data_IF_189374634630
#
_entry.id   IF_189374634630
#
_cell.length_a   1.000
_cell.length_b   1.000
_cell.length_c   1.000
_cell.angle_alpha   90.00
_cell.angle_beta   90.00
_cell.angle_gamma   90.00
#
_symmetry.space_group_name_H-M   'P 1'
#
loop_
_entity.id
_entity.type
_entity.pdbx_description
1 polymer ?
#
# COMPACT_ATOMS: atom_id res chain seq x y z
N UNK A 1 21.55 6.59 -4.64
CA UNK A 1 20.34 7.25 -5.95
C UNK A 1 20.71 6.40 -6.99
N UNK A 2 19.92 5.12 -7.28
CA UNK A 2 19.69 4.95 -9.06
C UNK A 2 18.67 5.14 -9.70
N UNK A 3 19.24 6.41 -10.69
CA UNK A 3 18.23 7.26 -11.55
C UNK A 3 17.23 6.11 -12.69
N UNK A 4 16.06 5.43 -11.88
CA UNK A 4 15.81 4.63 -12.68
C UNK A 4 14.99 4.82 -13.38
N UNK A 5 15.26 4.66 -14.88
CA UNK A 5 15.09 4.68 -16.36
C UNK A 5 13.20 4.02 -16.60
N UNK A 6 12.75 3.32 -15.94
CA UNK A 6 11.97 2.26 -16.18
C UNK A 6 11.11 1.95 -14.65
N UNK A 7 9.76 1.91 -14.73
CA UNK A 7 8.98 1.56 -13.59
C UNK A 7 7.76 0.97 -13.51
N UNK A 8 7.13 0.68 -12.93
CA UNK A 8 5.80 0.97 -12.70
C UNK A 8 4.55 1.61 -13.87
N UNK A 9 5.01 2.81 -13.67
CA UNK A 9 4.44 3.79 -14.73
C UNK A 9 4.35 3.01 -16.34
N UNK A 10 6.08 3.16 -16.67
CA UNK A 10 6.17 1.97 -17.94
C UNK A 10 5.42 1.00 -18.01
N UNK A 11 5.38 -0.09 -16.72
CA UNK A 11 4.87 -1.21 -16.97
C UNK A 11 3.29 -1.17 -17.60
N UNK A 12 2.75 -0.12 -16.51
CA UNK A 12 1.08 0.46 -16.66
C UNK A 12 0.89 0.57 -18.03
N UNK A 13 0.98 1.28 -18.05
CA UNK A 13 0.85 2.02 -19.59
C UNK A 13 1.35 1.04 -21.05
N UNK A 14 2.00 0.11 -21.04
CA UNK A 14 2.25 -1.06 -21.62
C UNK A 14 3.90 -0.74 -22.43
N UNK A 15 4.52 0.25 -22.28
CA UNK A 15 5.42 0.70 -23.06
C UNK A 15 6.59 -0.71 -22.54
N UNK A 16 6.56 -1.05 -21.53
CA UNK A 16 7.62 -2.25 -20.86
C UNK A 16 6.91 -3.44 -20.28
N UNK A 17 7.29 -4.76 -20.20
CA UNK A 17 7.14 -5.64 -19.50
C UNK A 17 7.57 -5.83 -18.67
N UNK A 18 6.25 -5.83 -17.43
CA UNK A 18 6.78 -5.84 -15.78
C UNK A 18 7.97 -6.54 -15.33
N UNK A 19 8.79 -7.25 -16.09
CA UNK A 19 10.08 -8.43 -15.76
C UNK A 19 11.09 -7.32 -15.70
N UNK A 20 11.37 -6.46 -17.23
CA UNK A 20 11.76 -5.59 -17.25
C UNK A 20 12.21 -3.87 -16.65
N UNK A 21 10.99 -4.08 -15.49
CA UNK A 21 10.94 -2.70 -15.34
C UNK A 21 11.54 -2.60 -13.64
N UNK A 22 11.94 -4.67 -12.53
CA UNK A 22 12.22 -4.81 -11.84
C UNK A 22 13.79 -4.72 -11.53
N UNK A 23 13.69 -3.76 -10.49
CA UNK A 23 15.40 -3.52 -9.91
C UNK A 23 15.90 -4.64 -8.92
N UNK A 24 16.87 -5.43 -9.11
CA UNK A 24 17.21 -6.19 -7.92
C UNK A 24 17.61 -5.63 -6.99
N UNK A 25 17.63 -6.48 -5.88
CA UNK A 25 18.36 -5.70 -4.45
C UNK A 25 19.03 -6.32 -3.80
N UNK A 26 19.69 -6.28 -2.76
CA UNK A 26 20.30 -7.37 -2.16
C UNK A 26 19.11 -7.79 -0.74
N UNK A 27 18.17 -6.71 -0.32
CA UNK A 27 17.03 -7.43 0.51
C UNK A 27 15.45 -7.77 -0.32
N UNK A 28 15.69 -7.99 -1.73
CA UNK A 28 14.71 -8.13 -2.55
C UNK A 28 14.65 -7.45 -3.82
N UNK A 29 13.40 -7.62 -4.70
CA UNK A 29 13.49 -6.92 -5.95
C UNK A 29 12.05 -5.70 -5.82
N UNK A 30 12.35 -4.89 -6.68
CA UNK A 30 11.86 -3.62 -6.28
C UNK A 30 11.15 -3.16 -7.53
N UNK A 31 9.53 -3.00 -7.59
CA UNK A 31 9.31 -2.44 -9.16
C UNK A 31 8.88 -0.90 -8.65
N UNK A 32 9.98 0.06 -8.77
CA UNK A 32 10.18 1.38 -8.42
C UNK A 32 8.89 2.11 -9.03
N UNK A 33 8.78 3.42 -8.53
CA UNK A 33 7.87 4.07 -8.88
C UNK A 33 8.68 5.72 -9.07
N UNK A 34 7.80 6.77 -10.36
CA UNK A 34 8.76 7.61 -10.59
C UNK A 34 7.89 8.74 -10.54
N UNK A 35 7.96 10.03 -10.84
CA UNK A 35 6.87 11.62 -10.86
C UNK A 35 5.98 11.14 -12.10
N UNK A 36 6.89 10.56 -12.77
CA UNK A 36 5.71 10.39 -13.84
C UNK A 36 4.38 8.99 -13.45
N UNK A 37 4.48 8.63 -12.51
CA UNK A 37 3.17 7.96 -11.92
C UNK A 37 2.45 8.85 -11.34
N UNK A 38 2.61 9.63 -11.15
CA UNK A 38 1.47 10.89 -10.19
C UNK A 38 0.85 11.82 -11.22
N UNK A 39 0.82 11.67 -12.98
CA UNK A 39 0.35 12.17 -14.15
C UNK A 39 -0.12 10.95 -14.63
N UNK A 40 0.03 9.40 -14.75
CA UNK A 40 -0.61 8.21 -14.96
C UNK A 40 -1.90 7.84 -14.67
N UNK A 41 -2.87 8.77 -13.52
CA UNK A 41 -3.93 8.74 -13.46
C UNK A 41 -5.13 9.51 -14.56
N UNK A 42 -4.49 10.16 -15.23
CA UNK A 42 -5.31 11.22 -16.29
C UNK A 42 -5.06 10.19 -17.40
N UNK A 43 -3.77 9.55 -17.71
CA UNK A 43 -3.69 8.89 -19.08
C UNK A 43 -4.46 6.98 -18.90
N UNK A 44 -4.11 6.43 -17.74
CA UNK A 44 -5.32 5.35 -17.68
C UNK A 44 -6.83 5.87 -17.71
N UNK A 45 -7.39 6.63 -17.77
CA UNK A 45 -8.65 6.51 -17.09
C UNK A 45 -9.31 6.37 -19.12
N UNK A 46 -8.80 6.89 -19.91
CA UNK A 46 -9.31 6.27 -21.15
C UNK A 46 -8.75 4.80 -21.56
N UNK A 47 -8.04 4.13 -20.52
CA UNK A 47 -7.62 2.65 -20.97
C UNK A 47 -8.67 1.33 -20.58
N UNK A 48 -9.23 0.75 -20.83
CA UNK A 48 -9.50 -0.31 -20.88
C UNK A 48 -9.61 -1.38 -19.92
N UNK A 49 -10.36 -1.70 -19.30
CA UNK A 49 -9.90 -1.95 -17.74
C UNK A 49 -9.08 -1.90 -17.00
N UNK A 50 -8.99 -0.53 -17.02
CA UNK A 50 -8.35 0.60 -16.19
C UNK A 50 -7.84 0.37 -14.44
N UNK A 51 -8.81 -0.10 -14.46
CA UNK A 51 -9.01 -0.61 -12.76
C UNK A 51 -7.91 -2.30 -12.44
N UNK A 52 -7.28 -2.98 -13.10
CA UNK A 52 -6.97 -4.52 -13.48
C UNK A 52 -5.87 -4.58 -13.97
N UNK A 53 -5.45 -3.25 -14.38
CA UNK A 53 -4.06 -2.53 -15.39
C UNK A 53 -2.64 -3.61 -14.19
N UNK A 54 -2.70 -2.99 -13.10
CA UNK A 54 -2.05 -3.28 -12.38
C UNK A 54 -1.60 -4.81 -11.61
N UNK A 55 -2.76 -5.73 -11.62
CA UNK A 55 -2.91 -7.07 -11.50
C UNK A 55 -2.16 -7.59 -12.52
N UNK A 56 -2.72 -7.23 -14.11
CA UNK A 56 -2.71 -8.13 -15.08
C UNK A 56 -0.69 -7.84 -15.51
N UNK A 57 -0.64 -6.38 -14.96
CA UNK A 57 1.28 -7.00 -15.30
C UNK A 57 1.96 -7.41 -14.43
N UNK A 58 1.32 -7.37 -12.64
CA UNK A 58 1.89 -8.48 -11.75
C UNK A 58 1.27 -10.17 -11.37
N UNK A 59 0.88 -10.42 -12.43
CA UNK A 59 0.05 -11.72 -12.71
C UNK A 59 1.41 -12.26 -13.55
N UNK A 60 2.16 -11.56 -14.15
CA UNK A 60 3.01 -12.43 -15.02
C UNK A 60 4.25 -12.63 -13.80
N UNK A 61 4.43 -11.86 -12.85
CA UNK A 61 5.85 -12.49 -12.24
C UNK A 61 5.39 -12.52 -10.59
N UNK A 62 4.15 -12.65 -10.04
CA UNK A 62 3.72 -12.81 -8.94
C UNK A 62 4.44 -14.55 -8.25
N UNK A 63 4.35 -15.64 -9.21
CA UNK A 63 4.64 -16.63 -8.70
C UNK A 63 6.38 -16.84 -8.46
N UNK A 64 7.10 -16.33 -8.67
CA UNK A 64 8.36 -15.81 -8.28
C UNK A 64 8.58 -15.12 -7.15
N UNK A 65 7.36 -14.93 -6.18
CA UNK A 65 7.63 -14.11 -4.79
C UNK A 65 6.74 -15.01 -3.88
N UNK A 66 7.20 -14.95 -2.79
CA UNK A 66 6.04 -15.37 -1.65
C UNK A 66 4.99 -14.27 -0.89
N UNK A 67 5.72 -13.13 -1.20
CA UNK A 67 4.95 -12.00 -0.94
C UNK A 67 5.60 -10.92 -1.81
N UNK A 68 4.35 -10.13 -2.41
CA UNK A 68 4.27 -9.07 -3.16
C UNK A 68 3.37 -7.85 -2.09
N UNK A 69 4.47 -6.93 -1.66
CA UNK A 69 4.09 -5.47 -0.93
C UNK A 69 3.38 -4.35 -2.07
N UNK A 70 2.49 -3.79 -2.03
CA UNK A 70 1.99 -2.69 -2.79
C UNK A 70 2.34 -1.55 -1.67
N UNK A 71 2.87 -0.59 -2.04
CA UNK A 71 3.15 0.81 -1.20
C UNK A 71 1.94 1.52 -2.14
N UNK A 72 1.17 2.00 -1.05
CA UNK A 72 0.20 2.67 -2.05
C UNK A 72 0.24 4.11 -1.23
N UNK A 73 -0.24 5.39 -2.27
CA UNK A 73 -0.98 7.08 -1.83
C UNK A 73 -1.75 7.01 -0.58
N UNK A 74 -2.13 7.95 0.10
CA UNK A 74 -3.19 8.21 1.19
C UNK A 74 -4.10 8.64 0.25
N UNK A 75 -4.46 8.36 -1.14
CA UNK A 75 -5.91 8.93 -1.89
C UNK A 75 -6.63 7.23 -2.20
N UNK A 76 -7.71 7.82 -2.59
CA UNK A 76 -8.75 6.99 -3.12
C UNK A 76 -9.03 6.98 -4.30
N UNK A 77 -8.01 7.03 -5.14
CA UNK A 77 -8.14 7.49 -6.69
C UNK A 77 -7.70 6.17 -7.63
N UNK A 78 -7.66 6.23 -8.52
CA UNK A 78 -7.27 4.83 -9.19
C UNK A 78 -6.07 3.88 -9.79
N UNK A 79 -5.03 5.04 -8.97
CA UNK A 79 -3.71 4.38 -8.34
C UNK A 79 -4.14 3.09 -7.40
N UNK A 80 -4.29 3.64 -6.28
CA UNK A 80 -5.09 2.88 -4.97
C UNK A 80 -6.14 1.57 -5.54
N UNK A 81 -6.90 1.93 -6.02
CA UNK A 81 -7.86 1.22 -6.87
C UNK A 81 -7.23 -0.06 -7.28
N UNK A 82 -6.51 0.08 -7.99
CA UNK A 82 -5.85 -0.84 -8.75
C UNK A 82 -4.87 -1.74 -8.05
N UNK A 83 -4.17 -0.78 -7.19
CA UNK A 83 -3.57 -1.89 -5.84
C UNK A 83 -4.75 -2.79 -4.99
N UNK A 84 -5.81 -2.83 -5.10
CA UNK A 84 -6.82 -3.00 -4.52
C UNK A 84 -7.44 -4.26 -5.14
N UNK A 85 -7.57 -3.97 -6.29
CA UNK A 85 -7.59 -4.56 -7.31
C UNK A 85 -6.74 -6.06 -7.64
N UNK A 86 -5.64 -5.77 -7.58
CA UNK A 86 -4.51 -6.30 -7.69
C UNK A 86 -4.21 -7.36 -6.12
N UNK A 87 -4.67 -7.18 -5.23
CA UNK A 87 -4.30 -7.56 -3.74
C UNK A 87 -4.48 -8.85 -3.63
N UNK A 88 -5.05 -9.26 -2.82
CA UNK A 88 -5.49 -10.67 -1.74
C UNK A 88 -5.46 -10.39 -0.36
N UNK A 89 -4.94 -9.18 0.02
CA UNK A 89 -4.93 -8.74 1.57
C UNK A 89 -4.68 -7.25 1.30
N UNK A 90 -5.18 -6.56 2.62
CA UNK A 90 -4.62 -5.35 3.04
C UNK A 90 -4.27 -5.32 4.53
N UNK A 91 -3.31 -4.49 4.75
CA UNK A 91 -2.79 -4.04 5.78
C UNK A 91 -2.98 -2.81 6.24
N UNK A 92 -3.81 -2.50 7.14
CA UNK A 92 -3.54 -1.08 7.16
C UNK A 92 -2.73 -0.26 8.31
N UNK A 93 -1.94 0.73 7.80
CA UNK A 93 -1.20 1.07 9.14
C UNK A 93 -1.75 2.05 9.57
N UNK A 94 -2.20 2.43 10.98
CA UNK A 94 -2.89 3.81 11.69
C UNK A 94 -1.97 4.15 12.45
N UNK A 95 -2.30 5.33 12.69
CA UNK A 95 -1.53 6.30 13.98
C UNK A 95 -2.39 6.79 14.68
N UNK A 96 -1.89 6.91 15.58
CA UNK A 96 -2.97 7.48 17.17
C UNK A 96 -2.96 8.50 17.06
N UNK A 97 -3.95 8.94 15.96
CA UNK A 97 -3.94 10.31 15.89
C UNK A 97 -5.64 10.41 15.79
N UNK A 98 -6.34 11.69 15.49
CA UNK A 98 -7.44 11.91 15.85
C UNK A 98 -8.63 11.29 14.53
N UNK A 99 -7.78 11.88 13.21
CA UNK A 99 -8.24 11.69 12.25
C UNK A 99 -8.40 10.54 11.63
N UNK A 100 -7.45 9.59 12.26
CA UNK A 100 -7.07 7.98 11.85
C UNK A 100 -8.67 7.53 11.60
N UNK A 101 -9.59 7.64 12.70
CA UNK A 101 -10.89 6.70 12.22
C UNK A 101 -11.68 6.90 11.30
N UNK A 102 -11.49 8.43 11.06
CA UNK A 102 -12.52 8.90 9.56
C UNK A 102 -11.52 8.34 8.57
N UNK A 103 -10.38 8.82 8.06
CA UNK A 103 -9.77 8.08 7.12
C UNK A 103 -9.36 6.29 7.26
N UNK A 104 -9.73 5.91 7.96
CA UNK A 104 -10.03 4.31 8.22
C UNK A 104 -11.31 3.96 7.89
N UNK A 105 -12.47 4.70 8.01
CA UNK A 105 -13.96 4.19 7.96
C UNK A 105 -13.82 4.45 6.28
N UNK A 106 -13.56 5.44 5.65
CA UNK A 106 -13.61 5.97 4.32
C UNK A 106 -12.74 4.78 3.34
N UNK A 107 -11.62 4.20 3.92
CA UNK A 107 -10.80 3.38 3.20
C UNK A 107 -11.47 2.08 3.02
N UNK A 108 -12.08 1.64 4.49
CA UNK A 108 -13.64 0.61 4.59
C UNK A 108 -14.62 0.57 3.65
N UNK A 109 -14.93 1.82 3.60
CA UNK A 109 -16.39 1.87 2.52
C UNK A 109 -16.02 1.35 1.08
N UNK A 110 -14.35 2.35 0.43
CA UNK A 110 -14.13 1.65 -0.78
C UNK A 110 -13.45 0.03 -0.73
N UNK A 111 -12.47 -0.54 0.21
CA UNK A 111 -12.94 -1.95 0.44
C UNK A 111 -14.11 -2.87 -0.15
N UNK A 112 -14.95 -2.51 0.76
CA UNK A 112 -16.32 -2.97 0.49
C UNK A 112 -17.03 -2.67 -1.21
N UNK A 113 -16.91 -1.49 -1.61
CA UNK A 113 -16.95 -1.60 -3.13
C UNK A 113 -16.46 -2.13 -3.79
N UNK A 114 -15.11 -2.32 -3.93
CA UNK A 114 -14.25 -3.24 -4.47
C UNK A 114 -14.22 -4.47 -3.92
N UNK A 115 -14.50 -5.24 -3.18
CA UNK A 115 -15.20 -6.75 -2.87
C UNK A 115 -16.00 -6.58 -3.67
N UNK A 116 -17.29 -6.27 -3.39
CA UNK A 116 -18.70 -6.51 -3.94
C UNK A 116 -18.94 -6.47 -6.20
N UNK A 117 -17.46 -5.30 -6.47
CA UNK A 117 -17.78 -5.05 -7.74
C UNK A 117 -16.13 -5.34 -8.90
N UNK A 118 -15.44 -5.45 -8.05
CA UNK A 118 -14.15 -5.49 -8.72
C UNK A 118 -13.13 -6.78 -8.61
N UNK A 119 -12.57 -6.41 -6.88
CA UNK A 119 -12.17 -8.18 -6.25
C UNK A 119 -13.26 -9.00 -4.97
N UNK A 120 -13.27 -9.73 -5.58
CA UNK A 120 -14.64 -10.40 -4.42
C UNK A 120 -13.12 -10.78 -3.25
N UNK A 121 -12.00 -11.36 -3.39
CA UNK A 121 -11.10 -12.17 -3.01
C UNK A 121 -10.64 -11.22 -1.98
N UNK A 122 -10.64 -10.15 -2.38
CA UNK A 122 -9.43 -9.18 -1.30
C UNK A 122 -10.26 -9.44 0.28
N UNK A 123 -9.54 -9.62 1.07
CA UNK A 123 -9.55 -9.48 2.54
C UNK A 123 -8.92 -8.26 3.79
N UNK A 124 -9.51 -7.62 4.25
CA UNK A 124 -8.92 -7.51 6.00
C UNK A 124 -7.91 -8.20 6.24
N UNK A 125 -6.46 -8.13 5.80
CA UNK A 125 -5.66 -8.81 6.83
C UNK A 125 -5.51 -8.35 7.97
N UNK A 126 -5.18 -7.22 8.35
CA UNK A 126 -5.56 -6.45 9.90
C UNK A 126 -4.91 -5.06 9.38
N UNK A 127 -5.39 -4.59 11.00
CA UNK A 127 -4.61 -3.10 10.99
C UNK A 127 -3.19 -2.97 12.05
N UNK A 128 -2.73 -2.23 11.90
CA UNK A 128 -1.17 -2.19 12.84
C UNK A 128 -1.09 -0.72 13.07
N UNK A 129 -1.12 -0.41 14.39
CA UNK A 129 -0.86 1.27 15.21
C UNK A 129 0.81 0.93 15.02
N UNK A 130 1.07 2.41 14.24
CA UNK A 130 2.34 2.99 13.86
C UNK A 130 2.64 3.94 14.58
N UNK A 131 3.84 4.58 14.65
CA UNK A 131 4.18 5.55 16.13
C UNK A 131 3.85 6.00 16.83
N UNK A 132 3.24 4.78 16.98
CA UNK A 132 2.80 4.66 18.90
C UNK A 132 3.17 5.17 19.94
N UNK A 133 2.48 5.73 20.72
CA UNK A 133 3.47 6.55 21.86
C UNK A 133 2.30 6.26 23.05
N UNK A 134 2.49 5.09 23.43
CA UNK A 134 1.49 5.07 24.67
C UNK A 134 1.34 5.52 25.76
N UNK A 135 2.27 6.65 26.18
CA UNK A 135 2.26 7.65 27.03
C UNK A 135 0.99 8.93 26.71
N UNK A 136 0.77 8.44 25.62
CA UNK A 136 -0.45 9.72 25.38
C UNK A 136 -1.70 9.15 25.17
N UNK A 137 -2.96 9.65 26.04
CA UNK A 137 -4.30 9.33 26.46
C UNK A 137 -4.91 8.97 24.81
N UNK A 138 -4.85 10.43 24.30
CA UNK A 138 -5.09 10.00 22.97
C UNK A 138 -4.80 8.77 22.07
N UNK A 139 -3.88 8.30 22.13
CA UNK A 139 -3.03 7.34 21.53
C UNK A 139 -3.88 6.39 22.03
N UNK A 140 -4.13 5.73 23.51
CA UNK A 140 -4.73 4.79 23.77
C UNK A 140 -6.05 4.61 23.61
N UNK A 141 -6.79 5.74 23.95
CA UNK A 141 -8.33 6.03 23.37
C UNK A 141 -8.14 5.42 21.40
N UNK A 142 -7.41 6.26 20.54
CA UNK A 142 -7.50 5.81 19.71
C UNK A 142 -7.24 4.19 19.46
N UNK A 143 -6.48 3.47 19.91
CA UNK A 143 -6.13 2.34 19.89
C UNK A 143 -7.08 1.39 20.34
N UNK A 144 -8.17 1.82 21.85
CA UNK A 144 -9.55 1.13 22.03
C UNK A 144 -10.58 1.05 20.75
N UNK A 145 -10.62 2.70 20.16
CA UNK A 145 -12.00 2.47 19.31
C UNK A 145 -11.31 1.74 17.98
N UNK A 146 -10.15 1.85 17.58
CA UNK A 146 -9.64 0.94 16.49
C UNK A 146 -9.74 -0.78 16.62
N UNK A 147 -9.54 -1.34 18.05
CA UNK A 147 -10.06 -2.10 18.49
C UNK A 147 -11.51 -2.32 18.48
N UNK A 148 -12.41 -1.95 18.96
CA UNK A 148 -13.70 -2.06 19.01
C UNK A 148 -14.16 -1.62 17.83
N UNK A 149 -14.07 -1.33 16.68
CA UNK A 149 -14.02 -1.14 14.94
C UNK A 149 -14.15 -2.59 14.58
N UNK A 150 -12.65 -3.19 14.78
CA UNK A 150 -11.98 -4.18 13.95
C UNK A 150 -11.16 -5.35 15.01
N UNK A 151 -12.53 -5.87 15.30
CA UNK A 151 -12.37 -7.00 16.77
C UNK A 151 -11.60 -8.20 15.76
N UNK A 152 -11.03 -8.30 16.38
CA UNK A 152 -9.38 -9.60 15.96
C UNK A 152 -8.88 -9.34 14.88
N UNK A 153 -8.82 -7.81 14.24
CA UNK A 153 -8.43 -7.56 13.27
C UNK A 153 -7.29 -6.48 13.69
N UNK A 154 -7.02 -5.96 14.77
CA UNK A 154 -5.59 -5.07 15.16
C UNK A 154 -4.44 -6.20 15.58
N UNK A 155 -3.25 -6.12 15.05
CA UNK A 155 -2.09 -6.87 15.32
C UNK A 155 -1.90 -6.26 16.80
N UNK A 156 -1.63 -7.41 17.64
CA UNK A 156 -1.07 -7.15 18.84
C UNK A 156 0.58 -6.53 18.77
N UNK A 157 1.58 -6.43 17.67
CA UNK A 157 2.76 -5.92 17.18
C UNK A 157 2.01 -4.49 17.40
N UNK A 158 2.47 -3.32 17.88
CA UNK A 158 2.59 -1.68 17.37
C UNK A 158 4.37 -1.57 17.13
N UNK A 159 4.15 -0.50 16.19
CA UNK A 159 5.31 0.19 15.40
C UNK A 159 5.52 1.45 16.45
N UNK A 160 6.64 1.60 17.82
CA UNK A 160 6.51 3.06 18.13
C UNK A 160 6.83 4.05 17.25
N UNK A 161 6.50 4.93 18.27
CA UNK A 161 7.23 6.52 17.56
C UNK A 161 8.77 6.32 17.44
N UNK A 162 9.80 6.42 16.91
CA UNK A 162 11.11 6.22 16.90
C UNK A 162 12.28 7.03 15.93
N UNK A 163 13.07 7.94 16.80
CA UNK A 163 13.79 8.92 15.79
C UNK A 163 14.20 7.91 14.77
N UNK A 164 15.58 6.52 14.97
CA UNK A 164 15.89 5.73 13.80
C UNK A 164 14.83 5.27 13.25
N UNK A 165 13.99 5.20 13.46
CA UNK A 165 13.19 4.96 12.04
C UNK A 165 12.61 5.84 11.24
N UNK A 166 12.33 7.41 11.75
CA UNK A 166 12.47 8.33 10.85
C UNK A 166 14.18 8.58 10.28
N UNK A 167 15.07 8.35 10.63
CA UNK A 167 16.39 8.62 10.30
C UNK A 167 17.17 7.72 8.99
N UNK A 168 15.97 6.40 9.07
CA UNK A 168 16.61 4.90 8.54
C UNK A 168 16.53 5.12 6.76
N UNK A 169 15.31 5.80 6.17
CA UNK A 169 15.34 6.01 5.09
C UNK A 169 16.44 7.52 4.14
N UNK A 170 16.70 8.20 5.52
CA UNK A 170 18.27 9.27 4.50
C UNK A 170 19.53 8.35 4.53
N UNK A 171 19.71 7.56 5.21
CA UNK A 171 20.78 6.42 4.73
C UNK A 171 20.60 5.31 3.99
N UNK A 172 19.51 5.25 3.23
CA UNK A 172 19.09 4.03 2.64
C UNK A 172 19.47 2.91 2.92
N UNK A 173 19.13 2.54 3.93
CA UNK A 173 19.22 1.41 4.48
C UNK A 173 17.71 0.94 5.46
N UNK A 174 17.67 -0.56 5.53
CA UNK A 174 16.54 -1.24 6.34
C UNK A 174 17.03 -0.61 7.79
N UNK A 175 15.18 -1.15 8.29
CA UNK A 175 15.75 -1.15 9.66
C UNK A 175 16.55 -1.96 10.50
N UNK A 176 17.08 -2.90 9.95
CA UNK A 176 17.31 -4.02 10.65
C UNK A 176 18.78 -3.77 11.36
#
# INVERSE_FOLDING_TARGET
>A
DKTVSKGIYDALIGEVPVEDALVHTKYGDVLPSNKALAGAGIELIGMERREFLLRDALDKVKDRYDFLFIDCPPSLELLTLNALCAADAILVPVQGEYYALEGLSDLMNTVRIVRRSLNPRLELDGVLLTMFDGRTNLALQVAEEVKHYFPGKVYATVIPRNVRLSEAPSHGKPIT
#
